data_IF_850871338005
#
_entry.id   IF_850871338005
#
_cell.length_a   1.000
_cell.length_b   1.000
_cell.length_c   1.000
_cell.angle_alpha   90.00
_cell.angle_beta   90.00
_cell.angle_gamma   90.00
#
_symmetry.space_group_name_H-M   'P 1'
#
loop_
_entity.id
_entity.type
_entity.pdbx_description
1 polymer ?
#
# COMPACT_ATOMS: atom_id res chain seq x y z
N UNK A 1 17.14 -3.19 4.04
CA UNK A 1 15.91 -1.98 4.13
C UNK A 1 15.17 -2.92 4.38
N UNK A 2 13.90 -2.13 4.90
CA UNK A 2 12.21 -2.98 4.63
C UNK A 2 11.70 -2.24 4.53
N UNK A 3 10.45 -2.43 3.96
CA UNK A 3 9.37 -1.70 3.51
C UNK A 3 7.94 -2.10 4.43
N UNK A 4 7.36 -1.44 4.57
CA UNK A 4 5.88 -1.45 5.72
C UNK A 4 4.82 -0.39 4.70
N UNK A 5 3.56 -0.42 5.08
CA UNK A 5 2.81 0.22 4.70
C UNK A 5 2.23 0.69 5.62
N UNK A 6 2.07 1.67 5.49
CA UNK A 6 1.67 3.16 6.67
C UNK A 6 0.26 3.85 5.98
N UNK A 7 -0.31 4.58 7.38
CA UNK A 7 -1.58 5.63 6.90
C UNK A 7 -2.72 5.29 5.41
N UNK A 8 -3.05 4.11 5.94
CA UNK A 8 -4.00 3.58 4.76
C UNK A 8 -5.48 4.03 5.15
N UNK A 9 -5.95 4.80 3.83
CA UNK A 9 -7.24 5.47 3.61
C UNK A 9 -8.19 4.54 2.25
N UNK A 10 -9.14 4.30 2.37
CA UNK A 10 -10.14 3.78 3.75
C UNK A 10 -9.55 2.83 4.42
N UNK A 11 -9.35 2.40 6.29
CA UNK A 11 -8.27 1.43 6.75
C UNK A 11 -9.10 -0.12 6.55
N UNK A 12 -10.26 -0.31 5.82
CA UNK A 12 -10.44 -1.74 4.85
C UNK A 12 -9.50 -2.10 3.89
N UNK A 13 -8.70 -0.95 3.43
CA UNK A 13 -7.50 -1.37 2.35
C UNK A 13 -6.96 -2.23 3.05
N UNK A 14 -6.44 -2.12 4.34
CA UNK A 14 -5.31 -3.09 4.96
C UNK A 14 -5.40 -4.53 4.82
N UNK A 15 -6.60 -5.09 4.93
CA UNK A 15 -7.01 -6.35 4.65
C UNK A 15 -6.75 -7.25 3.25
N UNK A 16 -6.82 -5.96 2.20
CA UNK A 16 -7.14 -5.92 0.73
C UNK A 16 -5.82 -5.72 0.08
N UNK A 17 -4.45 -4.82 0.22
CA UNK A 17 -3.12 -4.84 -0.22
C UNK A 17 -2.25 -4.56 0.81
N UNK A 18 -1.17 -5.41 0.20
CA UNK A 18 0.05 -5.96 1.22
C UNK A 18 1.42 -5.47 0.58
N UNK A 19 2.52 -4.97 1.10
CA UNK A 19 3.65 -4.99 0.61
C UNK A 19 4.87 -6.15 1.28
N UNK A 20 5.61 -6.59 0.11
CA UNK A 20 6.64 -7.38 0.22
C UNK A 20 7.53 -6.79 1.27
N UNK A 21 8.19 -6.99 2.32
CA UNK A 21 9.05 -6.12 3.26
C UNK A 21 10.23 -5.87 2.54
N UNK A 22 10.47 -6.50 1.89
CA UNK A 22 12.43 -7.59 1.51
C UNK A 22 12.16 -6.43 -0.08
N UNK A 23 11.21 -6.67 -0.88
CA UNK A 23 11.20 -6.27 -2.38
C UNK A 23 10.59 -5.40 -2.69
N UNK A 24 9.91 -4.47 -1.75
CA UNK A 24 8.46 -3.22 -1.90
C UNK A 24 7.35 -3.84 -3.05
N UNK A 25 7.73 -4.74 -3.05
CA UNK A 25 6.28 -5.43 -4.38
C UNK A 25 4.89 -5.69 -3.56
N UNK A 26 4.38 -4.21 -4.02
CA UNK A 26 2.86 -4.10 -3.29
C UNK A 26 1.64 -5.46 -4.47
N UNK A 27 1.19 -6.21 -3.90
CA UNK A 27 0.24 -7.34 -3.76
C UNK A 27 -1.63 -6.58 -3.44
N UNK A 28 -2.20 -7.12 -4.53
CA UNK A 28 -3.65 -7.52 -3.65
C UNK A 28 -3.51 -8.80 -3.26
N UNK A 29 -4.53 -8.63 -1.96
CA UNK A 29 -4.62 -9.95 -1.03
C UNK A 29 -5.86 -10.73 -1.68
N UNK A 30 -6.87 -10.17 -2.23
CA UNK A 30 -7.96 -9.98 -2.55
C UNK A 30 -8.83 -9.03 -3.83
N UNK A 31 -10.20 -9.29 -3.78
CA UNK A 31 -10.79 -8.92 -5.44
C UNK A 31 -11.36 -7.51 -4.51
N UNK A 32 -11.36 -6.38 -5.91
CA UNK A 32 -11.46 -5.22 -5.50
C UNK A 32 -12.89 -5.13 -6.13
N UNK A 33 -13.74 -3.96 -5.34
CA UNK A 33 -15.32 -4.14 -5.86
C UNK A 33 -15.42 -2.77 -5.87
N UNK A 34 -15.57 -2.29 -7.24
CA UNK A 34 -15.85 -0.18 -7.10
C UNK A 34 -16.85 -0.12 -6.79
N UNK A 35 -17.75 -0.65 -6.52
CA UNK A 35 -18.87 -0.13 -5.99
C UNK A 35 -18.46 0.40 -4.43
N UNK A 36 -18.04 -0.77 -3.90
CA UNK A 36 -17.14 -0.68 -2.56
C UNK A 36 -16.29 0.48 -1.93
N UNK A 37 -15.13 0.55 -2.91
CA UNK A 37 -13.79 1.31 -2.72
C UNK A 37 -13.55 1.36 -4.51
N UNK A 38 -13.67 2.38 -4.66
CA UNK A 38 -12.98 3.30 -6.12
C UNK A 38 -11.40 4.06 -5.75
N UNK A 39 -10.84 4.24 -4.23
CA UNK A 39 -9.42 5.00 -4.63
C UNK A 39 -9.27 4.51 -3.16
N UNK A 40 -8.11 3.39 -2.99
CA UNK A 40 -7.22 3.95 -1.51
C UNK A 40 -5.79 4.35 -1.74
N UNK A 41 -5.60 5.45 -0.25
CA UNK A 41 -4.74 6.37 -0.32
C UNK A 41 -3.92 5.72 0.69
N UNK A 42 -2.25 5.54 0.72
CA UNK A 42 -1.72 4.53 1.11
C UNK A 42 0.15 5.52 1.37
N UNK A 43 1.17 5.03 2.74
CA UNK A 43 2.22 5.25 2.44
C UNK A 43 3.10 4.48 2.38
N UNK A 44 4.45 4.04 1.44
CA UNK A 44 5.06 3.04 2.05
C UNK A 44 6.32 4.05 2.69
N UNK A 45 6.85 3.15 3.73
CA UNK A 45 7.89 3.66 4.37
C UNK A 45 9.18 2.60 4.09
N UNK A 46 10.28 3.03 3.57
CA UNK A 46 11.49 2.19 3.26
C UNK A 46 12.39 2.61 4.29
N UNK A 47 12.49 1.82 5.28
CA UNK A 47 13.90 1.86 6.67
C UNK A 47 14.77 1.04 6.39
N UNK A 48 16.43 1.54 6.29
CA UNK A 48 17.09 0.80 6.06
C UNK A 48 18.07 0.25 7.43
N UNK A 49 18.75 -0.34 7.84
CA UNK A 49 19.50 -1.62 8.79
C UNK A 49 20.85 -0.46 9.73
N UNK A 50 20.81 1.12 9.48
CA UNK A 50 21.64 1.86 10.19
C UNK A 50 21.74 2.17 11.53
N UNK A 51 22.73 2.19 12.11
CA UNK A 51 21.99 3.04 12.89
C UNK A 51 22.95 4.38 14.09
N UNK A 52 22.02 5.68 13.80
CA UNK A 52 20.43 4.88 13.78
C UNK A 52 19.97 4.84 12.38
N UNK A 53 19.19 4.13 12.31
CA UNK A 53 18.13 4.07 11.20
C UNK A 53 17.34 5.33 10.53
N UNK A 54 17.57 5.57 9.07
CA UNK A 54 17.25 6.04 8.34
C UNK A 54 15.74 5.77 7.50
N UNK A 55 14.69 6.50 7.30
CA UNK A 55 13.32 6.28 6.50
C UNK A 55 13.26 6.79 5.81
N UNK A 56 12.83 6.49 4.36
CA UNK A 56 12.32 7.23 3.23
C UNK A 56 10.73 7.00 3.51
N UNK A 57 10.18 8.13 2.75
CA UNK A 57 8.86 7.83 2.38
C UNK A 57 8.28 8.00 0.68
N UNK A 58 7.12 6.87 0.68
CA UNK A 58 6.57 7.71 -0.73
C UNK A 58 4.91 7.57 -0.53
N UNK A 59 3.98 8.14 -1.23
CA UNK A 59 2.46 8.25 -1.45
C UNK A 59 2.40 7.34 -2.70
N UNK A 60 1.33 6.57 -2.53
CA UNK A 60 0.78 5.52 -3.40
C UNK A 60 -0.76 5.90 -3.39
N UNK A 61 -1.45 6.21 -4.31
CA UNK A 61 -3.00 6.82 -5.12
C UNK A 61 -3.12 5.27 -5.92
N UNK A 62 -4.00 4.52 -5.32
CA UNK A 62 -4.49 3.43 -6.18
C UNK A 62 -5.85 3.46 -6.69
N UNK A 63 -6.06 3.81 -7.87
CA UNK A 63 -7.51 4.17 -8.24
C UNK A 63 -8.30 2.31 -8.92
N UNK A 64 -9.42 1.98 -8.26
CA UNK A 64 -9.86 1.04 -8.66
C UNK A 64 -10.93 1.33 -10.12
N UNK A 65 -10.73 0.36 -11.27
CA UNK A 65 -11.26 1.03 -12.52
C UNK A 65 -12.20 -0.10 -12.77
N UNK A 66 -13.50 0.61 -12.95
CA UNK A 66 -14.54 -0.28 -13.37
C UNK A 66 -14.52 -0.89 -14.71
N UNK A 67 -14.71 -2.17 -14.57
CA UNK A 67 -14.65 -3.07 -16.16
C UNK A 67 -15.56 -2.60 -17.01
N UNK A 68 -16.62 -2.28 -16.95
CA UNK A 68 -18.21 -2.32 -17.04
C UNK A 68 -18.63 -1.01 -17.57
N UNK A 69 -18.20 -0.16 -18.21
CA UNK A 69 -18.76 0.79 -18.94
C UNK A 69 -18.15 0.46 -20.19
#
# INVERSE_FOLDING_TARGET
VTYTVTNFLPISGKDVITVNPNTGEIRLMGALDFEEVNVFDFRIEARDKGTPPLSGHCSVELEVLDMND
#
